data_IF_602938519015
#
_entry.id   IF_602938519015
#
_cell.length_a   1.000
_cell.length_b   1.000
_cell.length_c   1.000
_cell.angle_alpha   90.00
_cell.angle_beta   90.00
_cell.angle_gamma   90.00
#
_symmetry.space_group_name_H-M   'P 1'
#
loop_
_entity.id
_entity.type
_entity.pdbx_description
1 polymer ?
#
# COMPACT_ATOMS: atom_id res chain seq x y z
N UNK A 1 6.83 -23.49 26.99
CA UNK A 1 6.80 -21.94 25.82
C UNK A 1 6.30 -20.74 26.84
N UNK A 2 7.31 -20.32 26.32
CA UNK A 2 8.09 -18.49 26.62
C UNK A 2 7.24 -17.66 25.57
N UNK A 3 6.34 -17.05 26.40
CA UNK A 3 5.35 -16.14 25.91
C UNK A 3 6.27 -15.05 25.83
N UNK A 4 6.41 -14.32 24.48
CA UNK A 4 6.70 -13.60 23.61
C UNK A 4 6.23 -12.51 24.12
N UNK A 5 6.32 -11.56 24.95
CA UNK A 5 5.67 -10.86 25.27
C UNK A 5 5.83 -9.33 24.53
N UNK A 6 4.87 -9.03 24.25
CA UNK A 6 4.31 -8.13 22.63
C UNK A 6 5.39 -6.73 22.94
N UNK A 7 5.98 -6.33 23.22
CA UNK A 7 7.31 -5.47 23.27
C UNK A 7 6.48 -4.71 22.14
N UNK A 8 6.77 -3.69 22.14
CA UNK A 8 6.29 -2.62 20.90
C UNK A 8 7.78 -2.23 20.56
N UNK A 9 7.95 -3.27 19.16
CA UNK A 9 9.19 -2.48 18.25
C UNK A 9 10.08 -1.79 18.32
N UNK A 10 10.96 -1.08 18.78
CA UNK A 10 11.28 -0.22 18.25
C UNK A 10 11.37 0.52 17.34
N UNK A 11 11.06 -0.33 15.97
CA UNK A 11 10.56 0.81 15.11
C UNK A 11 8.69 0.96 14.86
N UNK A 12 7.67 0.28 15.29
CA UNK A 12 6.25 0.52 16.02
C UNK A 12 6.59 1.75 16.45
N UNK A 13 7.31 2.05 17.52
CA UNK A 13 7.01 3.31 18.21
C UNK A 13 8.13 4.68 17.69
N UNK A 14 9.06 4.30 16.71
CA UNK A 14 9.41 5.62 15.72
C UNK A 14 8.83 5.79 14.64
N UNK A 15 7.58 4.87 14.09
CA UNK A 15 6.44 4.98 13.10
C UNK A 15 5.59 5.87 13.93
N UNK A 16 4.91 5.27 14.83
CA UNK A 16 4.05 6.12 15.39
C UNK A 16 4.49 7.68 15.58
N UNK A 17 5.47 8.03 16.04
CA UNK A 17 5.91 9.01 16.69
C UNK A 17 6.13 9.92 14.91
N UNK A 18 6.43 9.52 13.42
CA UNK A 18 6.72 10.28 12.95
C UNK A 18 5.44 10.49 12.46
N UNK A 19 4.03 9.31 12.48
CA UNK A 19 2.47 9.59 11.89
C UNK A 19 2.40 10.59 12.81
N UNK A 20 2.83 10.89 14.17
CA UNK A 20 1.75 12.32 15.12
C UNK A 20 2.54 13.57 14.77
N UNK A 21 4.17 13.36 14.11
CA UNK A 21 4.76 14.37 13.52
C UNK A 21 4.02 14.91 12.22
N UNK A 22 4.05 13.76 11.23
CA UNK A 22 3.20 14.20 10.14
C UNK A 22 1.83 14.74 10.29
N UNK A 23 0.89 14.36 11.31
CA UNK A 23 -0.50 14.73 12.02
C UNK A 23 -0.70 16.35 12.39
N UNK A 24 0.75 16.24 13.08
CA UNK A 24 0.75 18.00 13.46
C UNK A 24 0.90 18.78 12.67
N UNK A 25 2.07 18.27 11.46
CA UNK A 25 1.53 19.43 10.10
C UNK A 25 0.73 19.63 9.20
N UNK A 26 -0.18 18.34 9.10
CA UNK A 26 -1.20 18.32 8.37
C UNK A 26 -2.63 19.11 8.97
N UNK A 27 -2.38 19.58 10.53
CA UNK A 27 -3.58 20.25 11.27
C UNK A 27 -2.96 21.41 11.09
N UNK A 28 -1.72 21.67 11.11
CA UNK A 28 -1.33 23.57 10.75
C UNK A 28 -1.60 23.98 9.22
N UNK A 29 -1.63 23.00 8.45
CA UNK A 29 -1.41 23.52 6.44
C UNK A 29 -3.34 23.17 6.47
N UNK A 30 -3.84 23.13 7.19
CA UNK A 30 -5.87 22.54 6.67
C UNK A 30 -5.50 21.80 5.56
N UNK A 31 -4.56 20.62 5.31
CA UNK A 31 -4.62 20.22 4.20
C UNK A 31 -4.93 18.75 4.22
N UNK A 32 -6.77 18.35 5.01
CA UNK A 32 -6.60 17.32 5.82
C UNK A 32 -6.54 16.10 4.93
N UNK A 33 -7.07 15.85 3.87
CA UNK A 33 -7.17 14.81 3.14
C UNK A 33 -5.66 14.36 2.86
N UNK A 34 -5.29 15.11 1.45
CA UNK A 34 -3.95 14.59 1.08
C UNK A 34 -2.89 14.62 2.20
N UNK A 35 -2.75 15.21 2.93
CA UNK A 35 -1.71 15.44 4.51
C UNK A 35 -2.11 14.29 5.19
N UNK A 36 -2.85 13.74 5.59
CA UNK A 36 -3.41 12.40 6.37
C UNK A 36 -2.71 11.23 5.87
N UNK A 37 -2.84 11.66 4.25
CA UNK A 37 -2.73 10.33 3.93
C UNK A 37 -1.09 10.29 3.54
N UNK A 38 -0.42 11.27 3.53
CA UNK A 38 1.37 11.43 3.18
C UNK A 38 1.65 10.83 4.51
N UNK A 39 0.93 11.50 5.49
CA UNK A 39 1.52 10.93 7.18
C UNK A 39 1.55 9.66 7.18
N UNK A 40 0.03 9.44 7.30
CA UNK A 40 -0.23 7.74 7.46
C UNK A 40 1.33 7.14 6.66
N UNK A 41 0.99 7.49 5.04
CA UNK A 41 2.43 6.71 4.44
C UNK A 41 3.77 7.04 4.57
N UNK A 42 4.12 7.87 5.28
CA UNK A 42 5.01 8.15 5.38
C UNK A 42 5.57 7.31 7.08
N UNK A 43 4.83 7.23 7.33
CA UNK A 43 4.57 6.59 8.76
C UNK A 43 4.90 4.93 8.82
N UNK A 44 4.21 4.06 7.44
CA UNK A 44 4.60 2.85 7.16
C UNK A 44 5.67 3.13 6.51
N UNK A 45 5.93 3.82 5.68
CA UNK A 45 7.59 3.44 5.07
C UNK A 45 8.15 3.71 5.63
N UNK A 46 8.54 4.40 7.11
CA UNK A 46 9.68 4.05 8.32
C UNK A 46 9.07 2.86 8.97
N UNK A 47 8.22 2.59 8.78
CA UNK A 47 7.93 1.30 9.76
C UNK A 47 8.66 0.07 8.66
N UNK A 48 8.26 0.04 7.52
CA UNK A 48 8.74 -1.04 6.46
C UNK A 48 10.67 -1.03 6.30
N UNK A 49 11.18 0.44 6.21
CA UNK A 49 12.44 0.72 6.21
C UNK A 49 12.92 0.06 8.01
N UNK A 50 12.79 0.47 8.94
CA UNK A 50 13.21 -0.07 9.94
C UNK A 50 12.69 -1.84 10.44
N UNK A 51 12.47 -1.90 9.80
CA UNK A 51 11.60 -3.41 9.53
C UNK A 51 12.44 -4.50 8.64
N UNK A 52 13.10 -3.98 7.51
CA UNK A 52 14.06 -4.17 6.64
C UNK A 52 13.13 -4.80 5.24
N UNK A 53 12.11 -4.35 5.40
CA UNK A 53 11.25 -4.85 4.13
C UNK A 53 11.00 -3.50 2.99
N UNK A 54 12.61 -3.40 2.36
CA UNK A 54 12.60 -2.64 1.46
C UNK A 54 11.81 -3.04 -0.12
N UNK A 55 10.83 -4.58 -0.54
CA UNK A 55 10.02 -4.51 -0.98
C UNK A 55 8.79 -3.62 -0.99
N UNK A 56 8.26 -3.42 0.40
CA UNK A 56 7.08 -2.78 0.64
C UNK A 56 7.42 -1.37 0.97
N UNK A 57 8.47 -0.97 1.03
CA UNK A 57 9.20 0.11 1.00
C UNK A 57 8.96 1.35 -0.05
N UNK A 58 9.08 0.26 -1.16
CA UNK A 58 9.79 1.11 -2.66
C UNK A 58 8.15 1.15 -2.88
N UNK A 59 7.28 0.33 -2.50
CA UNK A 59 5.73 0.68 -3.18
C UNK A 59 4.95 1.56 -2.23
N UNK A 60 5.37 2.29 -1.09
CA UNK A 60 4.84 2.82 -0.11
C UNK A 60 5.62 4.20 -0.94
N UNK A 61 6.57 4.21 -1.26
CA UNK A 61 7.80 5.47 -1.84
C UNK A 61 6.75 5.80 -3.18
N UNK A 62 6.56 4.58 -3.67
CA UNK A 62 5.82 5.02 -5.02
C UNK A 62 4.53 5.84 -5.10
N UNK A 63 3.46 5.24 -4.27
CA UNK A 63 2.16 6.26 -3.98
C UNK A 63 2.81 7.19 -3.08
N UNK A 64 3.35 7.59 -2.20
CA UNK A 64 3.80 8.70 -1.85
C UNK A 64 3.93 9.85 -2.89
N UNK A 65 5.16 8.94 -3.27
CA UNK A 65 5.54 10.58 -4.87
C UNK A 65 4.00 10.37 -5.85
N UNK A 66 3.09 9.65 -5.91
CA UNK A 66 2.00 9.98 -6.98
C UNK A 66 1.07 11.01 -6.21
N UNK A 67 1.04 10.63 -4.96
CA UNK A 67 0.31 11.98 -4.23
C UNK A 67 0.38 13.31 -4.24
N UNK A 68 2.16 13.34 -4.11
CA UNK A 68 2.68 14.47 -4.00
C UNK A 68 2.42 14.75 -5.63
N UNK A 69 2.76 14.35 -6.53
CA UNK A 69 2.54 15.12 -7.79
C UNK A 69 1.09 15.40 -7.89
N UNK A 70 -0.11 14.35 -7.56
CA UNK A 70 -1.35 15.07 -7.71
C UNK A 70 -2.11 16.09 -6.71
N UNK A 71 -1.23 16.60 -5.35
CA UNK A 71 -1.13 17.85 -4.91
C UNK A 71 -0.60 18.71 -5.84
N UNK A 72 0.45 18.85 -6.36
CA UNK A 72 0.78 19.70 -7.16
C UNK A 72 0.34 20.36 -9.02
N UNK A 73 -0.70 18.78 -8.97
CA UNK A 73 -1.15 18.98 -10.61
C UNK A 73 -2.61 19.67 -9.73
N UNK A 74 -3.43 20.38 -10.37
CA UNK A 74 -5.10 20.86 -9.98
C UNK A 74 -5.73 19.83 -10.15
N UNK A 75 -5.64 18.40 -9.94
CA UNK A 75 -6.32 17.38 -9.45
C UNK A 75 -6.83 17.64 -8.60
N UNK A 76 -8.11 17.34 -8.44
CA UNK A 76 -9.10 17.71 -7.41
C UNK A 76 -9.07 15.99 -6.88
N UNK A 77 -8.98 16.22 -5.46
CA UNK A 77 -8.54 15.20 -4.89
C UNK A 77 -9.97 14.42 -4.89
N UNK A 78 -11.38 14.47 -4.66
CA UNK A 78 -12.40 14.42 -4.44
C UNK A 78 -12.27 12.98 -5.74
N UNK A 79 -11.90 13.42 -7.05
CA UNK A 79 -11.77 12.53 -8.61
C UNK A 79 -10.88 11.26 -8.24
N UNK A 80 -10.23 11.46 -7.23
CA UNK A 80 -9.03 10.40 -6.88
C UNK A 80 -9.62 9.48 -5.70
N UNK A 81 -9.98 10.15 -4.85
CA UNK A 81 -10.66 9.35 -3.80
C UNK A 81 -11.92 8.52 -4.47
N UNK A 82 -12.72 9.17 -5.40
CA UNK A 82 -14.19 8.31 -6.17
C UNK A 82 -13.45 7.04 -6.68
N UNK A 83 -12.27 7.46 -7.47
CA UNK A 83 -11.69 6.10 -8.54
C UNK A 83 -11.40 5.71 -7.26
N UNK A 84 -10.44 5.29 -6.37
CA UNK A 84 -10.21 4.26 -5.51
C UNK A 84 -11.44 3.49 -4.55
N UNK A 85 -12.36 4.17 -4.54
CA UNK A 85 -13.60 4.03 -3.74
C UNK A 85 -14.16 3.02 -4.78
N UNK A 86 -14.32 3.57 -6.17
CA UNK A 86 -14.91 2.69 -7.23
C UNK A 86 -13.90 1.65 -7.36
N UNK A 87 -13.03 1.78 -7.58
CA UNK A 87 -11.54 0.43 -7.43
C UNK A 87 -12.30 -0.94 -6.69
N UNK A 88 -11.71 -0.18 -5.23
CA UNK A 88 -12.67 -0.88 -3.92
C UNK A 88 -13.74 -1.68 -4.09
N UNK A 89 -14.49 -0.81 -4.27
CA UNK A 89 -16.08 -1.56 -4.88
C UNK A 89 -16.10 -1.95 -5.68
N UNK A 90 -15.34 -1.87 -6.99
CA UNK A 90 -15.76 -3.13 -8.23
C UNK A 90 -15.00 -3.90 -7.42
N UNK A 91 -13.99 -4.19 -7.37
CA UNK A 91 -12.86 -5.21 -6.61
C UNK A 91 -14.14 -6.15 -5.17
N UNK A 92 -15.00 -5.20 -4.35
CA UNK A 92 -15.82 -6.59 -3.43
C UNK A 92 -16.68 -6.78 -4.36
N UNK A 93 -17.21 -6.63 -5.50
CA UNK A 93 -18.62 -6.65 -5.99
C UNK A 93 -17.84 -8.01 -7.22
N UNK A 94 -16.85 -8.33 -7.29
CA UNK A 94 -16.37 -9.08 -8.46
C UNK A 94 -15.12 -9.85 -7.44
N UNK A 95 -14.17 -9.63 -6.53
CA UNK A 95 -13.14 -9.98 -6.55
C UNK A 95 -13.82 -11.73 -5.52
N UNK A 96 -15.04 -11.43 -4.94
CA UNK A 96 -14.82 -12.81 -4.08
C UNK A 96 -15.50 -13.60 -5.54
N UNK A 97 -15.52 -13.62 -6.46
CA UNK A 97 -15.99 -14.51 -7.59
C UNK A 97 -14.83 -15.44 -7.89
N UNK A 98 -13.60 -14.71 -7.95
CA UNK A 98 -12.30 -14.96 -8.35
C UNK A 98 -11.60 -16.03 -7.93
N UNK A 99 -12.05 -17.78 -8.15
CA UNK A 99 -11.90 -18.73 -6.63
C UNK A 99 -10.02 -18.52 -7.20
N UNK A 100 -9.54 -18.03 -6.16
CA UNK A 100 -7.71 -18.21 -6.28
C UNK A 100 -6.97 -19.69 -7.23
N UNK A 101 -7.64 -20.00 -6.77
CA UNK A 101 -7.62 -21.74 -7.62
C UNK A 101 -7.78 -21.32 -9.16
N UNK A 102 -8.24 -20.90 -9.44
CA UNK A 102 -8.55 -20.76 -11.31
C UNK A 102 -7.11 -20.28 -11.40
N UNK A 103 -7.41 -18.86 -10.81
CA UNK A 103 -5.75 -17.94 -11.21
C UNK A 103 -4.43 -19.16 -11.14
N UNK A 104 -4.48 -20.39 -10.16
CA UNK A 104 -3.25 -21.05 -10.05
C UNK A 104 -3.30 -21.67 -10.82
N UNK A 105 -4.28 -22.31 -11.17
CA UNK A 105 -4.09 -23.38 -12.68
C UNK A 105 -4.28 -22.92 -13.79
N UNK A 106 -4.83 -21.94 -13.98
CA UNK A 106 -4.24 -21.21 -15.42
C UNK A 106 -2.71 -20.70 -15.71
N UNK A 107 -2.22 -20.47 -14.39
CA UNK A 107 -1.03 -20.61 -14.64
C UNK A 107 0.18 -21.79 -14.42
N UNK A 108 -0.50 -23.01 -13.79
CA UNK A 108 -0.06 -23.96 -14.12
C UNK A 108 -0.18 -24.65 -15.54
N UNK A 109 -1.26 -25.05 -16.28
CA UNK A 109 -1.80 -24.88 -17.70
C UNK A 109 -0.83 -24.41 -18.71
N UNK A 110 -1.00 -22.78 -18.67
CA UNK A 110 0.13 -21.83 -19.32
C UNK A 110 1.45 -22.74 -19.04
N UNK A 111 2.28 -22.78 -17.82
CA UNK A 111 3.36 -22.98 -17.80
C UNK A 111 3.95 -24.60 -18.24
N UNK A 112 2.68 -25.27 -18.43
CA UNK A 112 3.29 -26.84 -19.18
C UNK A 112 3.29 -26.60 -20.68
N UNK A 113 2.22 -25.79 -21.39
CA UNK A 113 1.68 -26.10 -22.62
C UNK A 113 3.11 -24.38 -23.42
N UNK A 114 3.46 -24.24 -22.34
CA UNK A 114 5.20 -22.90 -22.97
C UNK A 114 6.68 -24.39 -23.14
N UNK A 115 6.65 -25.05 -21.49
CA UNK A 115 7.22 -25.85 -21.89
C UNK A 115 7.55 -27.31 -22.19
N UNK A 116 6.09 -27.60 -22.95
CA UNK A 116 6.13 -28.56 -24.38
C UNK A 116 6.04 -28.09 -25.54
N UNK A 117 6.10 -26.56 -26.08
CA UNK A 117 6.37 -25.95 -27.11
C UNK A 117 8.33 -26.14 -27.23
N UNK A 118 8.77 -25.57 -26.40
CA UNK A 118 10.05 -25.39 -26.43
C UNK A 118 10.85 -27.00 -26.29
N UNK A 119 10.43 -28.21 -26.55
CA UNK A 119 10.49 -29.62 -26.91
C UNK A 119 10.03 -30.15 -28.12
N UNK A 120 9.94 -29.58 -28.66
CA UNK A 120 9.58 -29.86 -29.96
C UNK A 120 10.42 -29.13 -31.41
#
# INVERSE_FOLDING_TARGET
MIKKNKEASTSSRISKGVFLIGLSLVLWTQLWWPGIAIAGLVALWTGQILDKNYKDANVSMLIIFAILISLTGSISWRIIIAAVLAIKGMSLIFGKNIPLKAAKSVKAEVDVEVVKAHNL
#
